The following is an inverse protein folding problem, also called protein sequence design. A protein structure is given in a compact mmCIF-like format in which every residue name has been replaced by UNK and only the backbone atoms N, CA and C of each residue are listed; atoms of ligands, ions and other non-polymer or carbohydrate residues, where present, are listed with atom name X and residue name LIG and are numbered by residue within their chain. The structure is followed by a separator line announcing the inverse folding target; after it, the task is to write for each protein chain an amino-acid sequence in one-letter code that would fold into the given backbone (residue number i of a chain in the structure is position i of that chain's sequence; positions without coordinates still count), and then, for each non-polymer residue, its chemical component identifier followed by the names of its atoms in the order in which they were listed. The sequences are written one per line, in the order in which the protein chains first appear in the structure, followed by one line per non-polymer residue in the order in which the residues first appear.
data_IF_227405572041
#
_entry.id   IF_227405572041
#
_cell.length_a   1.000
_cell.length_b   1.000
_cell.length_c   1.000
_cell.angle_alpha   90.00
_cell.angle_beta   90.00
_cell.angle_gamma   90.00
#
_symmetry.space_group_name_H-M   'P 1'
#
loop_
_entity.id
_entity.type
_entity.pdbx_description
1 polymer ?
#
# COMPACT_ATOMS: atom_id res chain seq x y z
N UNK A 1 -14.38 -5.97 -28.07
CA UNK A 1 -15.05 -4.66 -28.70
C UNK A 1 -14.89 -4.61 -30.26
N UNK A 2 -14.31 -3.70 -30.31
CA UNK A 2 -13.58 -3.52 -31.62
C UNK A 2 -13.40 -4.22 -33.02
N UNK A 3 -12.75 -5.34 -32.91
CA UNK A 3 -12.24 -6.35 -33.80
C UNK A 3 -13.79 -7.26 -33.82
N UNK A 4 -14.69 -7.30 -32.66
CA UNK A 4 -16.22 -8.08 -33.13
C UNK A 4 -17.16 -7.12 -33.75
N UNK A 5 -16.99 -5.66 -33.72
CA UNK A 5 -17.92 -4.98 -34.40
C UNK A 5 -17.29 -5.20 -36.04
N UNK A 6 -15.68 -5.00 -36.09
CA UNK A 6 -15.31 -5.44 -37.55
C UNK A 6 -15.46 -6.48 -38.48
N UNK A 7 -15.63 -7.30 -37.32
CA UNK A 7 -16.05 -8.94 -37.97
C UNK A 7 -17.42 -8.88 -38.69
N UNK A 8 -18.75 -8.45 -37.63
CA UNK A 8 -19.69 -8.99 -37.55
C UNK A 8 -20.54 -7.83 -38.40
N UNK A 9 -19.96 -6.71 -38.52
CA UNK A 9 -20.69 -5.22 -38.87
C UNK A 9 -19.53 -4.24 -39.76
N UNK A 10 -18.84 -4.56 -40.53
CA UNK A 10 -17.72 -3.58 -41.20
C UNK A 10 -18.25 -2.78 -41.50
N UNK A 11 -19.69 -1.60 -41.78
CA UNK A 11 -19.96 -0.62 -42.33
C UNK A 11 -19.97 0.01 -40.83
N UNK A 12 -20.36 -0.41 -39.85
CA UNK A 12 -20.61 0.22 -38.83
C UNK A 12 -19.50 0.61 -37.86
N UNK A 13 -18.69 -0.59 -38.01
CA UNK A 13 -17.05 -0.08 -38.00
C UNK A 13 -16.75 0.75 -38.40
N UNK A 14 -16.27 1.02 -39.48
CA UNK A 14 -16.25 1.98 -40.48
C UNK A 14 -16.30 3.49 -40.35
N UNK A 15 -18.34 3.58 -39.96
CA UNK A 15 -18.43 4.69 -39.74
C UNK A 15 -17.95 5.00 -37.95
N UNK A 16 -17.75 4.26 -37.48
CA UNK A 16 -17.65 4.89 -35.61
C UNK A 16 -15.72 4.92 -35.72
N UNK A 17 -15.28 4.06 -36.96
CA UNK A 17 -13.92 4.60 -36.90
C UNK A 17 -13.45 5.71 -37.40
N UNK A 18 -14.11 5.90 -38.63
CA UNK A 18 -14.06 7.40 -38.87
C UNK A 18 -14.43 8.58 -38.25
N UNK A 19 -15.28 8.38 -36.88
CA UNK A 19 -15.86 9.40 -36.39
C UNK A 19 -15.22 9.47 -35.11
N UNK A 20 -14.67 8.60 -34.47
CA UNK A 20 -13.44 8.43 -33.66
C UNK A 20 -11.98 8.13 -33.47
N UNK A 21 -11.49 8.81 -35.31
CA UNK A 21 -10.30 8.54 -35.84
C UNK A 21 -8.99 8.50 -34.76
N UNK A 22 -8.97 9.84 -34.20
CA UNK A 22 -8.16 10.29 -33.18
C UNK A 22 -7.97 9.65 -31.61
N UNK A 23 -9.41 9.47 -31.39
CA UNK A 23 -8.82 8.28 -29.98
C UNK A 23 -8.91 7.48 -30.57
N UNK A 24 -9.13 6.30 -31.26
CA UNK A 24 -8.66 5.15 -32.10
C UNK A 24 -7.17 5.08 -32.26
N UNK A 25 -6.63 5.75 -32.90
CA UNK A 25 -4.55 5.88 -32.97
C UNK A 25 -4.31 6.08 -31.89
N UNK A 26 -4.76 6.62 -30.52
CA UNK A 26 -4.08 6.45 -29.39
C UNK A 26 -4.39 5.38 -28.57
N UNK A 27 -5.77 4.64 -28.78
CA UNK A 27 -6.01 3.17 -28.01
C UNK A 27 -4.84 1.96 -29.14
N UNK A 28 -5.00 1.97 -30.53
CA UNK A 28 -3.94 1.40 -31.69
C UNK A 28 -2.49 1.68 -30.63
N UNK A 29 -1.75 2.82 -30.79
CA UNK A 29 -0.28 3.01 -30.31
C UNK A 29 -0.32 2.63 -28.47
N UNK A 30 -1.33 2.78 -28.08
CA UNK A 30 -1.32 2.22 -26.46
C UNK A 30 -0.62 0.55 -26.38
N UNK A 31 -2.06 0.03 -27.41
CA UNK A 31 -1.56 -1.93 -27.83
C UNK A 31 -0.09 -2.27 -28.36
N UNK A 32 0.10 -1.19 -29.13
CA UNK A 32 1.25 -1.45 -29.90
C UNK A 32 2.63 -1.44 -28.98
N UNK A 33 2.24 -0.06 -27.98
CA UNK A 33 4.07 -0.02 -26.99
C UNK A 33 3.92 -1.41 -25.78
N UNK A 34 2.65 -2.30 -25.42
CA UNK A 34 2.14 -3.37 -24.80
C UNK A 34 2.53 -4.45 -25.75
N UNK A 35 2.59 -4.68 -26.47
CA UNK A 35 2.74 -5.77 -27.64
C UNK A 35 3.89 -5.94 -28.03
N UNK A 36 4.54 -4.52 -28.04
CA UNK A 36 6.64 -4.69 -28.66
C UNK A 36 7.25 -4.82 -26.97
N UNK A 37 6.61 -4.86 -25.80
CA UNK A 37 7.31 -5.00 -24.66
C UNK A 37 6.92 -6.70 -24.22
N UNK A 38 6.33 -7.01 -24.14
CA UNK A 38 6.16 -8.77 -24.13
C UNK A 38 6.58 -9.40 -24.61
N UNK A 39 7.44 -10.16 -24.08
CA UNK A 39 7.75 -11.58 -24.51
C UNK A 39 6.52 -12.45 -24.65
N UNK A 40 6.55 -13.05 -25.71
CA UNK A 40 5.53 -14.26 -26.03
C UNK A 40 5.08 -15.34 -25.12
N UNK A 41 6.37 -15.70 -24.03
CA UNK A 41 6.95 -16.23 -23.27
C UNK A 41 6.14 -15.64 -21.60
N UNK A 42 6.20 -14.44 -21.34
CA UNK A 42 5.80 -13.45 -20.87
C UNK A 42 3.69 -12.90 -20.40
N UNK A 43 3.68 -13.55 -21.11
CA UNK A 43 1.73 -13.89 -21.15
C UNK A 43 1.68 -14.96 -19.68
N UNK A 44 2.58 -15.74 -19.43
CA UNK A 44 2.35 -16.99 -19.17
C UNK A 44 2.22 -16.53 -17.63
N UNK A 45 2.58 -15.61 -16.93
CA UNK A 45 2.96 -15.08 -15.28
C UNK A 45 1.48 -14.31 -14.69
N UNK A 46 1.20 -13.29 -15.86
CA UNK A 46 0.10 -12.60 -15.63
C UNK A 46 -0.89 -13.08 -16.69
N UNK A 47 -1.43 -14.56 -15.72
CA UNK A 47 -2.76 -15.41 -16.15
C UNK A 47 -3.89 -14.33 -16.20
N UNK A 48 -4.61 -13.55 -17.15
CA UNK A 48 -5.78 -13.12 -17.68
C UNK A 48 -6.89 -14.19 -16.93
N UNK A 49 -7.37 -14.03 -16.29
CA UNK A 49 -8.63 -14.85 -15.76
C UNK A 49 -9.57 -15.41 -16.63
N UNK A 50 -9.59 -14.59 -18.01
CA UNK A 50 -10.43 -14.94 -19.08
C UNK A 50 -9.51 -15.87 -20.39
N UNK A 51 -8.33 -15.92 -20.18
CA UNK A 51 -7.48 -16.78 -21.03
C UNK A 51 -7.93 -18.71 -20.32
N UNK A 52 -8.19 -18.39 -19.31
CA UNK A 52 -8.73 -20.44 -18.63
C UNK A 52 -10.21 -20.14 -19.03
N UNK A 53 -10.63 -19.70 -19.82
CA UNK A 53 -12.25 -19.18 -19.85
C UNK A 53 -11.73 -20.51 -21.16
N UNK A 54 -12.17 -21.89 -21.40
CA UNK A 54 -12.28 -22.60 -22.52
C UNK A 54 -13.29 -21.91 -23.40
N UNK A 55 -12.81 -21.54 -25.13
CA UNK A 55 -13.82 -21.56 -25.68
C UNK A 55 -14.54 -22.61 -26.42
N UNK A 56 -15.42 -22.93 -25.66
CA UNK A 56 -16.38 -24.24 -25.78
C UNK A 56 -16.95 -23.66 -27.51
N UNK A 57 -16.18 -23.99 -28.48
CA UNK A 57 -17.08 -24.04 -30.11
C UNK A 57 -18.31 -23.87 -29.47
N UNK A 58 -19.12 -22.75 -29.79
CA UNK A 58 -21.13 -22.59 -29.05
C UNK A 58 -21.25 -22.99 -30.84
N UNK A 59 -21.33 -24.33 -30.85
CA UNK A 59 -22.10 -25.01 -32.06
C UNK A 59 -23.89 -24.64 -32.14
N UNK A 60 -23.75 -23.14 -32.14
CA UNK A 60 -25.08 -22.49 -32.14
C UNK A 60 -25.17 -21.88 -33.34
N UNK A 61 -26.54 -21.82 -33.69
CA UNK A 61 -26.95 -21.02 -34.96
C UNK A 61 -26.55 -19.86 -34.16
N UNK A 62 -26.46 -18.73 -35.69
CA UNK A 62 -26.50 -17.20 -35.35
C UNK A 62 -27.66 -16.50 -35.45
N UNK A 63 -28.93 -17.58 -35.78
CA UNK A 63 -30.13 -17.01 -35.49
C UNK A 63 -30.69 -16.83 -33.85
N UNK A 64 -30.01 -17.74 -33.21
CA UNK A 64 -30.58 -17.61 -31.39
C UNK A 64 -30.37 -16.17 -30.96
N UNK A 65 -29.50 -15.70 -31.63
CA UNK A 65 -28.65 -14.26 -30.76
C UNK A 65 -29.31 -13.63 -31.52
N UNK A 66 -29.70 -12.29 -30.76
CA UNK A 66 -29.71 -10.84 -31.22
C UNK A 66 -29.22 -10.05 -31.59
N UNK A 67 -27.79 -10.38 -32.69
CA UNK A 67 -27.16 -9.68 -32.95
C UNK A 67 -27.11 -8.24 -33.21
N UNK A 68 -28.00 -8.05 -33.72
CA UNK A 68 -28.29 -6.32 -33.72
C UNK A 68 -28.25 -5.55 -32.26
N UNK A 69 -28.99 -6.01 -31.65
CA UNK A 69 -29.23 -5.43 -30.21
C UNK A 69 -27.67 -5.96 -29.60
N UNK A 70 -26.79 -7.16 -29.73
CA UNK A 70 -25.91 -6.85 -29.12
C UNK A 70 -24.49 -6.05 -29.74
N UNK A 71 -24.85 -5.63 -30.92
CA UNK A 71 -23.98 -4.81 -31.55
C UNK A 71 -24.17 -3.37 -31.14
N UNK A 72 -25.34 -3.17 -31.36
CA UNK A 72 -25.60 -1.81 -30.75
C UNK A 72 -25.19 -1.58 -29.08
N UNK A 73 -25.28 -2.60 -28.60
CA UNK A 73 -25.03 -2.37 -26.63
C UNK A 73 -23.56 -2.51 -27.10
N UNK A 74 -22.42 -2.63 -28.17
CA UNK A 74 -20.98 -3.09 -28.01
C UNK A 74 -20.75 -1.75 -28.35
N UNK A 75 -21.57 -1.23 -29.42
CA UNK A 75 -21.33 0.83 -29.83
C UNK A 75 -21.40 1.26 -28.62
N UNK A 76 -22.16 1.39 -28.16
CA UNK A 76 -22.70 2.19 -26.76
C UNK A 76 -21.93 2.28 -26.22
N UNK A 77 -21.14 0.73 -25.51
CA UNK A 77 -19.95 0.65 -24.70
C UNK A 77 -18.72 1.35 -25.31
N UNK A 78 -18.92 1.33 -26.35
CA UNK A 78 -17.51 1.82 -26.96
C UNK A 78 -17.50 3.32 -27.22
N UNK A 79 -18.58 3.95 -27.45
CA UNK A 79 -19.10 5.08 -27.03
C UNK A 79 -18.44 6.04 -25.75
N UNK A 80 -18.95 5.16 -24.73
CA UNK A 80 -18.78 5.78 -23.56
C UNK A 80 -17.17 5.58 -23.02
N UNK A 81 -16.55 4.33 -23.59
CA UNK A 81 -15.02 4.06 -23.14
C UNK A 81 -14.40 5.50 -24.29
N UNK A 82 -14.84 5.35 -25.58
CA UNK A 82 -14.00 6.91 -25.65
C UNK A 82 -14.58 7.82 -25.48
N UNK A 83 -15.78 8.36 -24.79
CA UNK A 83 -15.92 9.52 -24.02
C UNK A 83 -14.98 9.54 -22.77
N UNK A 84 -15.31 8.84 -22.07
CA UNK A 84 -13.74 8.78 -21.08
C UNK A 84 -12.49 9.19 -21.76
N UNK A 85 -12.07 8.21 -22.15
CA UNK A 85 -10.87 8.50 -22.86
C UNK A 85 -10.51 9.95 -23.35
N UNK A 86 -11.68 10.64 -23.90
CA UNK A 86 -11.29 11.77 -24.13
C UNK A 86 -10.97 13.10 -23.96
N UNK A 87 -12.11 12.99 -22.79
CA UNK A 87 -12.62 13.86 -21.69
C UNK A 87 -10.86 13.55 -20.31
N UNK A 88 -10.46 12.15 -20.36
CA UNK A 88 -9.04 11.88 -19.99
C UNK A 88 -7.69 12.74 -20.79
N UNK A 89 -7.55 12.91 -21.96
CA UNK A 89 -7.16 13.16 -22.89
C UNK A 89 -6.71 14.93 -22.53
N UNK A 90 -8.04 15.32 -22.27
CA UNK A 90 -8.45 17.05 -22.72
C UNK A 90 -7.64 17.14 -21.35
N UNK A 91 -7.96 16.50 -20.38
CA UNK A 91 -7.50 17.37 -19.36
C UNK A 91 -6.14 17.03 -18.75
N UNK A 92 -5.83 15.44 -18.95
CA UNK A 92 -4.26 15.11 -18.63
C UNK A 92 -3.46 15.31 -19.89
N UNK A 93 -2.06 16.55 -19.79
CA UNK A 93 -1.85 16.69 -20.48
C UNK A 93 -0.04 16.78 -19.69
N UNK A 94 1.13 16.13 -19.87
CA UNK A 94 2.11 16.23 -19.16
C UNK A 94 3.02 17.53 -18.77
N UNK A 95 2.45 18.56 -19.67
CA UNK A 95 2.40 19.71 -18.65
C UNK A 95 1.44 20.52 -17.79
N UNK A 96 0.79 19.60 -17.36
CA UNK A 96 -0.40 19.64 -16.37
C UNK A 96 -0.32 18.85 -15.22
N UNK A 97 0.72 17.70 -15.63
CA UNK A 97 0.88 16.81 -14.53
C UNK A 97 1.95 17.53 -13.34
N UNK A 98 1.53 17.57 -12.43
CA UNK A 98 2.10 18.18 -11.32
C UNK A 98 3.02 17.28 -10.77
N UNK A 99 2.93 15.95 -10.51
CA UNK A 99 3.95 15.18 -10.16
C UNK A 99 5.34 15.39 -10.97
N UNK A 100 5.00 15.22 -12.28
CA UNK A 100 6.07 15.00 -13.70
C UNK A 100 6.90 16.74 -13.00
N UNK A 101 6.31 17.58 -12.88
CA UNK A 101 6.67 19.06 -13.36
C UNK A 101 7.25 19.39 -11.95
N UNK A 102 6.99 18.64 -10.42
CA UNK A 102 7.77 18.84 -9.55
C UNK A 102 8.91 18.30 -9.55
N UNK A 103 9.01 16.90 -10.47
CA UNK A 103 10.06 16.00 -10.26
C UNK A 103 11.16 16.99 -11.22
N UNK A 104 11.00 17.66 -12.14
CA UNK A 104 11.52 18.09 -13.49
C UNK A 104 12.26 19.18 -12.51
N UNK A 105 11.16 20.34 -11.66
CA UNK A 105 12.20 20.99 -10.84
C UNK A 105 13.20 20.19 -10.16
N UNK A 106 12.81 19.33 -9.16
CA UNK A 106 13.68 18.83 -8.20
C UNK A 106 14.77 18.29 -8.91
N UNK A 107 14.78 17.86 -10.18
CA UNK A 107 15.99 17.48 -11.13
C UNK A 107 17.09 19.03 -11.73
N UNK A 108 16.38 19.42 -11.71
CA UNK A 108 17.00 21.01 -12.36
C UNK A 108 17.55 21.78 -11.53
N UNK A 109 17.05 22.36 -10.49
CA UNK A 109 17.27 23.09 -9.27
C UNK A 109 17.76 22.69 -8.10
N UNK A 110 17.48 21.27 -7.90
CA UNK A 110 18.02 21.09 -6.23
C UNK A 110 19.48 20.49 -6.94
N UNK A 111 20.62 21.50 -5.78
CA UNK A 111 22.24 20.91 -6.07
C UNK A 111 22.77 19.72 -6.15
N UNK A 112 22.40 18.60 -5.59
CA UNK A 112 22.75 17.47 -5.70
C UNK A 112 21.76 16.50 -6.56
N UNK A 113 20.71 16.51 -6.66
CA UNK A 113 19.85 16.30 -7.92
C UNK A 113 20.16 16.60 -8.93
N UNK A 114 20.89 17.45 -9.53
CA UNK A 114 21.44 18.18 -10.68
C UNK A 114 22.81 17.91 -11.26
N UNK A 115 23.68 17.06 -10.07
CA UNK A 115 25.14 16.82 -10.22
C UNK A 115 25.31 15.07 -9.83
N UNK A 116 24.75 15.04 -8.89
CA UNK A 116 24.68 13.69 -8.69
C UNK A 116 24.12 12.08 -9.56
N UNK A 117 24.53 11.51 -9.63
CA UNK A 117 23.63 10.18 -9.95
C UNK A 117 22.56 10.07 -9.29
N UNK A 118 21.79 9.52 -9.46
CA UNK A 118 19.89 9.17 -8.87
C UNK A 118 19.31 8.06 -9.80
N UNK A 119 18.44 7.40 -8.99
CA UNK A 119 17.86 6.11 -8.98
C UNK A 119 16.14 6.63 -8.81
N UNK A 120 15.11 6.61 -9.77
CA UNK A 120 13.82 6.64 -9.80
C UNK A 120 13.20 5.46 -9.79
N UNK A 121 12.53 5.16 -8.59
CA UNK A 121 11.94 3.81 -8.69
C UNK A 121 10.43 4.19 -8.44
N UNK A 122 9.42 4.09 -9.52
CA UNK A 122 8.27 3.77 -9.70
C UNK A 122 7.67 2.16 -9.69
N UNK A 123 6.41 1.72 -9.35
CA UNK A 123 5.64 0.37 -9.48
C UNK A 123 4.98 0.09 -10.54
N UNK A 124 5.16 1.04 -11.46
CA UNK A 124 4.76 1.06 -12.85
C UNK A 124 5.75 1.02 -14.17
N UNK A 125 5.09 0.07 -15.10
CA UNK A 125 6.29 0.24 -15.83
C UNK A 125 6.25 1.29 -17.15
N UNK A 126 4.34 1.19 -17.30
CA UNK A 126 3.95 2.61 -17.95
C UNK A 126 4.17 3.77 -17.87
N UNK A 127 4.63 4.15 -16.23
CA UNK A 127 5.17 5.10 -15.50
C UNK A 127 6.52 5.48 -15.44
N UNK A 128 7.24 4.00 -15.61
CA UNK A 128 8.48 4.21 -16.15
C UNK A 128 8.86 5.04 -17.30
N UNK A 129 8.58 4.26 -18.50
CA UNK A 129 8.25 4.70 -19.81
C UNK A 129 7.86 5.91 -20.29
N UNK A 130 6.94 6.56 -19.81
CA UNK A 130 6.50 7.84 -19.59
C UNK A 130 7.82 8.99 -18.83
N UNK A 131 7.90 8.73 -18.19
CA UNK A 131 8.82 9.67 -17.63
C UNK A 131 10.23 9.62 -17.95
N UNK A 132 10.78 8.38 -18.54
CA UNK A 132 11.65 8.27 -19.75
C UNK A 132 11.74 9.40 -20.94
N UNK A 133 10.38 9.22 -21.47
CA UNK A 133 9.92 10.24 -22.39
C UNK A 133 10.22 11.53 -22.19
N UNK A 134 9.40 11.69 -21.20
CA UNK A 134 9.05 13.07 -20.88
C UNK A 134 10.57 13.81 -20.51
N UNK A 135 11.51 13.28 -19.63
CA UNK A 135 12.32 13.66 -19.26
C UNK A 135 13.42 14.07 -20.43
N UNK A 136 13.61 12.67 -21.34
CA UNK A 136 14.45 13.07 -22.86
C UNK A 136 14.16 14.30 -23.22
N UNK A 137 12.71 14.17 -23.88
CA UNK A 137 11.99 15.43 -24.72
C UNK A 137 12.26 16.89 -23.72
N UNK A 138 12.40 17.00 -22.52
CA UNK A 138 13.11 18.01 -21.94
C UNK A 138 14.34 18.64 -21.84
N UNK A 139 15.43 17.86 -22.47
CA UNK A 139 16.39 17.92 -22.88
C UNK A 139 17.67 17.25 -21.74
N UNK A 140 17.08 16.38 -20.96
CA UNK A 140 18.04 15.46 -20.27
C UNK A 140 19.08 14.46 -21.20
N UNK A 141 20.22 14.15 -21.71
CA UNK A 141 20.76 13.40 -22.45
C UNK A 141 20.90 12.20 -21.68
N UNK A 142 21.51 12.25 -20.15
CA UNK A 142 21.85 11.12 -19.72
C UNK A 142 21.40 10.52 -18.91
N UNK A 143 20.31 9.92 -19.27
CA UNK A 143 19.12 9.23 -18.66
C UNK A 143 18.97 7.49 -19.10
N UNK A 144 18.55 6.59 -18.47
CA UNK A 144 18.22 5.24 -19.07
C UNK A 144 16.88 4.93 -18.28
N UNK A 145 16.34 3.86 -19.22
CA UNK A 145 15.07 3.50 -18.07
C UNK A 145 14.86 1.78 -18.30
N UNK A 146 14.42 0.88 -17.37
CA UNK A 146 14.77 -0.12 -17.42
C UNK A 146 13.61 -0.99 -16.87
N UNK A 147 12.55 -1.87 -17.34
CA UNK A 147 11.63 -2.33 -16.94
C UNK A 147 11.76 -4.07 -17.40
N UNK A 148 11.15 -4.97 -17.15
CA UNK A 148 11.49 -6.17 -16.84
C UNK A 148 11.57 -6.50 -18.08
N UNK A 149 10.44 -6.34 -19.04
CA UNK A 149 9.80 -6.27 -20.18
C UNK A 149 11.10 -6.02 -21.84
N UNK A 150 12.07 -4.62 -21.09
CA UNK A 150 12.69 -3.88 -22.07
C UNK A 150 13.29 -4.88 -22.54
N UNK A 151 13.85 -5.38 -23.86
CA UNK A 151 15.05 -6.04 -24.09
C UNK A 151 16.69 -5.41 -24.48
N UNK A 152 16.60 -4.48 -23.50
CA UNK A 152 18.24 -4.12 -23.40
C UNK A 152 19.36 -4.68 -21.99
N UNK A 153 20.31 -5.15 -22.60
CA UNK A 153 21.26 -5.46 -21.78
C UNK A 153 21.52 -5.15 -20.32
N UNK A 154 20.84 -5.54 -19.04
CA UNK A 154 20.61 -4.76 -18.03
C UNK A 154 22.47 -4.81 -17.49
N UNK A 155 23.01 -5.27 -17.76
CA UNK A 155 24.45 -5.47 -17.12
C UNK A 155 25.38 -4.04 -17.72
N UNK A 156 25.31 -4.11 -19.19
CA UNK A 156 25.39 -2.31 -19.60
C UNK A 156 24.87 -1.59 -18.93
N UNK A 157 23.39 -1.34 -19.01
CA UNK A 157 22.96 -0.56 -18.41
C UNK A 157 23.40 0.05 -17.13
N UNK A 158 23.76 -1.50 -16.42
CA UNK A 158 24.24 -1.07 -14.98
C UNK A 158 25.64 -0.49 -14.58
N UNK A 159 26.24 -1.24 -15.90
CA UNK A 159 27.92 -0.94 -15.99
C UNK A 159 27.79 0.70 -16.56
N UNK A 160 27.03 1.40 -16.77
CA UNK A 160 26.89 2.53 -17.43
C UNK A 160 26.76 3.55 -16.41
N UNK A 161 25.63 3.12 -15.91
CA UNK A 161 25.14 3.76 -14.51
C UNK A 161 26.05 3.65 -13.11
N UNK A 162 26.92 2.44 -12.90
CA UNK A 162 27.31 2.22 -11.69
C UNK A 162 28.87 1.33 -12.05
N UNK A 163 29.37 2.23 -12.51
CA UNK A 163 30.77 1.98 -13.35
C UNK A 163 32.17 1.42 -12.40
N UNK A 164 31.44 2.24 -11.29
CA UNK A 164 32.56 1.73 -9.98
C UNK A 164 32.68 0.61 -8.69
N UNK A 165 31.69 0.32 -8.94
CA UNK A 165 31.05 -1.17 -8.51
C UNK A 165 30.65 -1.86 -9.47
N UNK A 166 31.03 -1.99 -10.56
CA UNK A 166 30.11 -3.01 -11.08
C UNK A 166 31.39 -3.40 -12.93
N UNK A 167 31.62 -2.67 -12.77
CA UNK A 167 33.38 -2.82 -13.76
C UNK A 167 34.85 -2.96 -13.37
N UNK A 168 35.99 -4.18 -13.81
CA UNK A 168 36.97 -4.10 -13.89
C UNK A 168 37.97 -3.11 -14.08
N UNK A 169 38.92 -2.61 -13.52
CA UNK A 169 40.10 -1.66 -14.12
C UNK A 169 40.17 -1.80 -15.66
N UNK A 170 40.12 -2.34 -16.37
CA UNK A 170 40.24 -2.76 -17.71
C UNK A 170 38.75 -2.15 -18.67
N UNK A 171 37.69 -2.16 -17.80
CA UNK A 171 36.23 -1.76 -18.15
C UNK A 171 36.10 -0.72 -18.01
N UNK A 172 36.40 -0.09 -16.64
CA UNK A 172 36.33 1.11 -16.18
C UNK A 172 36.17 2.61 -17.51
N UNK A 173 37.35 2.20 -18.35
CA UNK A 173 37.55 3.55 -18.98
C UNK A 173 36.41 3.86 -20.28
N UNK A 174 35.87 2.53 -20.31
CA UNK A 174 34.66 2.64 -21.57
C UNK A 174 33.59 3.28 -21.48
N UNK A 175 33.06 2.41 -19.78
CA UNK A 175 32.13 3.40 -19.44
C UNK A 175 31.96 4.37 -18.70
N UNK A 176 32.81 4.77 -18.28
CA UNK A 176 33.16 6.26 -17.53
C UNK A 176 32.96 7.25 -18.56
N UNK A 177 33.13 7.01 -19.93
CA UNK A 177 32.56 8.10 -20.65
C UNK A 177 31.77 7.97 -21.52
N UNK A 178 31.22 7.35 -20.84
CA UNK A 178 29.12 7.13 -21.34
C UNK A 178 28.47 6.66 -20.39
N UNK A 179 27.94 7.78 -19.35
CA UNK A 179 27.77 7.51 -18.26
C UNK A 179 26.21 7.93 -17.73
N UNK A 180 25.36 6.63 -17.78
CA UNK A 180 24.13 7.41 -17.13
C UNK A 180 24.05 7.92 -15.90
N UNK A 181 23.45 9.18 -15.70
CA UNK A 181 23.45 9.98 -14.60
C UNK A 181 22.03 9.92 -13.62
N UNK A 182 20.42 9.59 -14.76
CA UNK A 182 19.21 9.29 -14.14
C UNK A 182 18.83 7.52 -14.40
N UNK A 183 18.66 6.76 -13.44
CA UNK A 183 18.06 5.76 -14.13
C UNK A 183 16.86 5.29 -13.48
N UNK A 184 15.85 5.18 -14.86
CA UNK A 184 14.22 5.31 -13.92
C UNK A 184 14.25 3.91 -14.36
N UNK A 185 13.86 3.04 -13.04
CA UNK A 185 13.25 1.82 -12.82
C UNK A 185 11.55 1.21 -12.39
N UNK A 186 11.96 0.08 -12.26
CA UNK A 186 10.60 -0.76 -11.74
C UNK A 186 11.05 -1.48 -10.31
N UNK A 187 10.67 -2.10 -9.79
CA UNK A 187 11.68 -2.78 -8.28
C UNK A 187 12.21 -4.16 -9.12
N UNK A 188 11.96 -4.59 -10.56
CA UNK A 188 12.42 -5.36 -11.18
C UNK A 188 14.43 -5.35 -11.11
N UNK A 189 14.77 -4.45 -10.61
CA UNK A 189 16.16 -3.99 -10.07
C UNK A 189 15.81 -3.73 -8.62
N UNK A 190 15.25 -4.15 -7.91
CA UNK A 190 15.42 -3.94 -6.50
C UNK A 190 15.82 -5.69 -6.16
N UNK A 191 16.19 -6.38 -6.53
CA UNK A 191 16.95 -7.81 -6.34
C UNK A 191 18.01 -7.54 -7.74
N UNK A 192 19.36 -8.91 -6.84
CA UNK A 192 20.43 -9.03 -7.83
C UNK A 192 21.68 -7.79 -7.68
N UNK A 193 21.06 -6.30 -7.88
CA UNK A 193 21.90 -5.55 -8.53
C UNK A 193 22.81 -4.39 -7.73
N UNK A 194 23.68 -3.83 -7.90
CA UNK A 194 24.77 -3.35 -7.50
C UNK A 194 24.55 -2.07 -7.84
N UNK A 195 24.19 -0.80 -7.11
CA UNK A 195 23.44 0.59 -7.55
C UNK A 195 24.30 1.75 -6.52
N UNK A 196 25.74 1.35 -5.84
CA UNK A 196 25.97 2.48 -4.96
C UNK A 196 27.09 3.36 -5.16
N UNK A 197 26.88 3.50 -7.38
CA UNK A 197 27.74 4.72 -7.33
C UNK A 197 26.58 6.02 -7.24
N UNK A 198 25.28 5.53 -7.09
CA UNK A 198 24.51 6.30 -6.68
C UNK A 198 24.09 6.95 -5.36
N UNK A 199 24.04 8.12 -4.61
CA UNK A 199 24.02 8.24 -3.54
C UNK A 199 22.40 8.69 -3.32
N UNK A 200 21.82 9.14 -4.40
CA UNK A 200 20.02 9.85 -4.35
C UNK A 200 19.06 8.58 -5.16
N UNK A 201 18.00 8.86 -3.92
CA UNK A 201 17.33 8.02 -4.46
C UNK A 201 15.85 8.56 -4.27
N UNK A 202 15.11 8.23 -5.35
CA UNK A 202 13.46 9.17 -5.23
C UNK A 202 12.88 7.68 -5.59
N UNK A 203 11.68 7.95 -4.71
CA UNK A 203 10.16 6.78 -4.75
C UNK A 203 9.63 8.02 -5.55
N UNK A 204 9.10 7.80 -6.68
CA UNK A 204 8.46 8.35 -7.92
C UNK A 204 6.56 7.76 -7.26
N UNK A 205 6.70 6.73 -7.06
CA UNK A 205 5.17 5.47 -5.99
C UNK A 205 5.93 4.86 -4.82
N UNK A 206 5.35 5.33 -4.04
CA UNK A 206 5.26 4.66 -2.48
C UNK A 206 4.75 3.27 -2.72
N UNK A 207 5.60 2.34 -2.27
CA UNK A 207 5.08 0.74 -1.94
C UNK A 207 4.20 0.61 -1.05
N UNK A 208 2.73 0.23 -0.80
CA UNK A 208 2.62 -0.23 0.06
C UNK A 208 3.07 -1.32 0.97
N UNK A 209 4.19 -1.92 1.04
CA UNK A 209 4.84 -2.86 1.57
C UNK A 209 5.93 -2.38 1.61
N UNK A 210 6.40 -2.04 3.32
CA UNK A 210 7.73 -1.70 3.71
C UNK A 210 8.89 -2.05 3.38
N UNK A 211 9.10 -3.50 3.13
CA UNK A 211 10.16 -4.08 2.80
C UNK A 211 10.88 -4.55 1.65
N UNK A 212 9.54 -3.56 0.67
CA UNK A 212 10.23 -3.12 -0.41
C UNK A 212 11.14 -1.89 -0.60
N UNK A 213 10.50 -1.09 -0.24
CA UNK A 213 11.45 0.65 0.16
C UNK A 213 12.45 0.51 1.17
N UNK A 214 12.90 -0.34 2.17
CA UNK A 214 13.92 -0.59 2.68
C UNK A 214 14.88 -1.67 1.69
N UNK A 215 14.38 -2.86 0.62
CA UNK A 215 15.18 -3.20 -0.41
C UNK A 215 15.40 -2.33 -1.24
N UNK A 216 15.12 -1.09 -1.80
CA UNK A 216 15.13 -0.13 -2.71
C UNK A 216 16.35 0.43 -2.25
N UNK A 217 16.10 1.13 -0.96
CA UNK A 217 16.85 2.15 0.12
C UNK A 217 18.50 1.02 0.16
N UNK A 218 18.49 -0.34 0.29
CA UNK A 218 18.86 -1.25 0.14
C UNK A 218 20.08 -1.63 -0.33
N UNK A 219 19.84 -1.35 -2.16
CA UNK A 219 20.96 -0.91 -3.29
C UNK A 219 21.78 -0.40 -3.57
N UNK A 220 21.69 1.07 -2.77
CA UNK A 220 22.29 1.85 -2.46
C UNK A 220 23.42 2.16 -1.61
N UNK A 221 22.57 2.02 -0.36
CA UNK A 221 23.61 1.91 0.86
C UNK A 221 24.30 0.68 1.27
N UNK A 222 24.36 -0.21 0.54
CA UNK A 222 25.51 -1.65 0.87
C UNK A 222 26.95 -1.53 0.95
N UNK A 223 26.99 -1.45 2.63
CA UNK A 223 28.90 -1.55 2.76
C UNK A 223 29.53 -0.94 1.44
N UNK A 224 29.75 0.50 1.87
CA UNK A 224 30.54 0.77 0.83
C UNK A 224 32.06 0.85 0.87
N UNK A 225 32.64 0.53 -0.34
CA UNK A 225 34.27 0.32 -0.34
C UNK A 225 35.27 1.62 -0.24
N UNK A 226 35.56 2.01 1.03
CA UNK A 226 36.26 3.59 1.25
C UNK A 226 37.24 3.63 0.47
N UNK A 227 37.81 2.79 -0.72
CA UNK A 227 38.73 2.98 -1.82
C UNK A 227 37.89 3.40 -3.16
N UNK A 228 36.65 2.68 -3.20
CA UNK A 228 35.64 3.11 -4.29
C UNK A 228 34.85 4.71 -3.82
N UNK A 229 34.64 5.00 -2.47
CA UNK A 229 33.96 6.08 -2.27
C UNK A 229 35.11 7.21 -2.58
N UNK A 230 36.09 6.97 -2.03
CA UNK A 230 36.77 7.53 -2.47
C UNK A 230 37.63 8.25 -4.08
N UNK A 231 37.62 6.95 -4.82
CA UNK A 231 37.68 7.20 -6.00
C UNK A 231 36.52 8.02 -7.14
N UNK A 232 35.17 8.22 -6.21
CA UNK A 232 33.91 8.91 -6.33
C UNK A 232 34.00 10.39 -5.37
N UNK A 233 35.26 10.57 -4.66
CA UNK A 233 35.39 11.71 -4.45
C UNK A 233 34.37 11.94 -3.18
N UNK A 234 33.67 10.99 -2.82
CA UNK A 234 33.20 11.43 -1.07
C UNK A 234 33.92 11.24 0.22
N UNK A 235 32.93 11.99 0.56
CA UNK A 235 33.71 12.04 2.02
C UNK A 235 32.99 10.90 3.00
N UNK A 236 34.01 10.74 3.40
CA UNK A 236 33.34 9.81 5.11
C UNK A 236 32.72 10.63 6.29
N UNK A 237 31.37 10.08 6.79
CA UNK A 237 30.93 9.61 6.11
C UNK A 237 29.85 9.69 5.01
N UNK A 238 29.68 8.61 3.55
CA UNK A 238 28.77 8.78 2.57
C UNK A 238 27.40 8.95 3.40
N UNK A 239 26.38 10.01 2.74
CA UNK A 239 25.45 9.97 2.87
C UNK A 239 24.38 9.97 1.53
N UNK A 240 23.33 9.14 2.13
CA UNK A 240 22.45 8.44 0.79
C UNK A 240 20.99 9.21 1.04
N UNK A 241 20.71 10.02 0.13
CA UNK A 241 19.53 10.90 0.24
C UNK A 241 18.33 10.08 -0.34
N UNK A 242 17.17 9.99 0.45
CA UNK A 242 15.95 9.72 -0.44
C UNK A 242 14.81 10.45 -0.19
N UNK A 243 13.98 10.72 -1.28
CA UNK A 243 13.37 11.74 -2.25
C UNK A 243 11.63 11.01 -2.05
N UNK A 244 10.21 10.66 -1.42
CA UNK A 244 9.52 10.54 -1.73
C UNK A 244 8.05 11.27 -2.11
N UNK A 245 7.91 11.17 -3.16
CA UNK A 245 6.25 11.63 -3.52
C UNK A 245 5.26 11.07 -2.59
N UNK A 246 5.24 11.79 -1.86
CA UNK A 246 3.94 11.38 -1.04
C UNK A 246 2.22 11.38 -1.77
N UNK A 247 1.43 10.82 -1.33
CA UNK A 247 -0.19 11.33 -2.40
C UNK A 247 -0.36 12.12 -1.85
N UNK A 248 -1.22 13.33 -2.65
CA UNK A 248 -2.30 14.41 -1.81
C UNK A 248 -3.28 13.88 -0.97
N UNK A 249 -3.43 14.83 -0.08
CA UNK A 249 -4.62 14.74 1.31
C UNK A 249 -5.41 14.22 0.83
N UNK A 250 -6.53 14.19 -0.18
CA UNK A 250 -7.35 14.16 -0.71
C UNK A 250 -7.56 12.49 -0.59
N UNK A 251 -6.52 11.96 -1.14
CA UNK A 251 -5.90 10.46 -1.95
C UNK A 251 -5.34 9.81 -0.88
N UNK A 252 -4.55 10.34 0.29
CA UNK A 252 -4.45 9.76 1.64
C UNK A 252 -5.65 9.51 2.16
N UNK A 253 -6.40 10.49 2.30
CA UNK A 253 -7.80 10.20 3.14
C UNK A 253 -8.55 8.67 3.01
N UNK A 254 -8.71 8.79 1.72
CA UNK A 254 -8.89 7.89 0.52
C UNK A 254 -8.60 6.13 0.80
N UNK A 255 -7.18 6.67 0.91
CA UNK A 255 -6.16 5.13 0.75
C UNK A 255 -5.23 4.94 2.03
N UNK A 256 -5.49 5.39 2.76
CA UNK A 256 -4.32 5.32 4.21
C UNK A 256 -2.96 4.82 3.81
N UNK A 257 -2.51 5.25 2.59
CA UNK A 257 -1.23 4.78 2.10
C UNK A 257 0.09 5.24 2.49
N UNK A 258 0.49 6.25 3.06
CA UNK A 258 1.28 6.79 4.22
C UNK A 258 1.12 6.42 5.62
N UNK A 259 -0.11 6.40 5.79
CA UNK A 259 -0.34 6.31 7.52
C UNK A 259 -0.06 4.27 7.63
N UNK A 260 -0.87 3.61 6.60
CA UNK A 260 -0.36 2.00 6.86
C UNK A 260 0.86 2.09 6.27
N UNK A 261 1.86 2.63 5.17
CA UNK A 261 3.02 2.44 5.05
C UNK A 261 3.83 2.47 6.22
N UNK A 262 3.71 3.94 6.74
CA UNK A 262 4.90 3.98 8.28
C UNK A 262 4.52 3.48 9.27
N UNK A 263 2.98 3.17 9.57
CA UNK A 263 3.18 2.20 10.45
C UNK A 263 3.69 0.54 10.19
N UNK A 264 3.51 0.03 9.17
CA UNK A 264 4.14 -0.85 9.50
C UNK A 264 5.70 -0.83 9.16
N UNK A 265 6.71 0.33 8.80
CA UNK A 265 7.95 0.49 8.70
C UNK A 265 8.23 0.32 10.39
N UNK A 266 7.65 1.01 10.82
CA UNK A 266 7.49 1.38 12.59
C UNK A 266 7.95 -0.26 13.22
N UNK A 267 6.63 -0.93 12.82
CA UNK A 267 7.49 -2.52 13.29
C UNK A 267 8.03 -3.12 12.86
N UNK A 268 8.69 -2.85 11.84
CA UNK A 268 9.82 -3.70 11.22
C UNK A 268 11.51 -2.64 12.00
N UNK A 269 11.29 -1.04 12.12
CA UNK A 269 12.25 -0.84 12.69
C UNK A 269 12.13 -1.35 13.94
N UNK A 270 11.20 -1.46 14.77
CA UNK A 270 11.38 -1.55 16.54
C UNK A 270 11.83 -3.46 16.39
N UNK A 271 11.35 -4.58 15.25
CA UNK A 271 12.14 -5.92 15.25
C UNK A 271 13.41 -5.53 15.21
N UNK A 272 13.77 -4.92 13.96
CA UNK A 272 15.27 -5.26 13.11
C UNK A 272 16.90 -4.30 14.12
N UNK A 273 16.21 -3.24 14.38
CA UNK A 273 16.72 -2.00 15.33
C UNK A 273 17.65 -1.41 14.15
N UNK A 274 16.62 -0.57 13.45
CA UNK A 274 17.19 0.30 11.96
C UNK A 274 16.61 1.53 12.54
N UNK A 275 17.42 2.48 12.33
CA UNK A 275 17.80 4.26 12.62
C UNK A 275 17.96 4.80 11.82
N UNK A 276 17.26 4.32 10.52
CA UNK A 276 17.39 5.93 9.27
C UNK A 276 15.80 6.35 8.87
N UNK A 277 15.52 7.62 8.50
CA UNK A 277 14.66 7.92 7.78
C UNK A 277 14.08 7.18 6.54
N UNK A 278 12.13 6.99 6.35
CA UNK A 278 12.41 6.58 5.01
C UNK A 278 11.78 7.02 4.08
N UNK A 279 10.78 8.19 5.15
CA UNK A 279 9.83 8.44 3.92
C UNK A 279 10.08 9.83 3.80
N UNK A 280 9.75 10.30 4.67
CA UNK A 280 9.95 12.29 4.86
C UNK A 280 11.14 13.40 5.66
N UNK A 281 11.81 13.78 5.52
CA UNK A 281 12.83 14.55 6.00
C UNK A 281 12.10 15.12 7.63
N UNK A 282 10.72 15.60 7.49
CA UNK A 282 10.25 15.40 8.76
C UNK A 282 9.04 14.32 9.16
N UNK A 283 9.59 13.05 8.82
CA UNK A 283 9.31 11.37 8.99
C UNK A 283 10.21 11.96 10.62
N UNK A 284 9.62 12.85 11.37
CA UNK A 284 10.17 13.32 12.33
C UNK A 284 10.64 12.13 13.12
N UNK A 285 11.78 12.31 13.64
CA UNK A 285 12.49 11.55 14.50
C UNK A 285 11.72 11.42 15.61
N UNK A 286 10.88 12.56 16.21
CA UNK A 286 9.27 12.13 16.98
C UNK A 286 9.03 11.02 17.14
N UNK A 287 9.06 9.78 16.46
CA UNK A 287 8.48 8.87 16.53
C UNK A 287 9.45 7.89 17.62
N UNK A 288 10.63 8.35 17.43
CA UNK A 288 11.65 7.74 18.41
C UNK A 288 12.63 9.18 18.98
N UNK A 289 12.11 10.25 19.20
CA UNK A 289 12.69 11.36 20.16
C UNK A 289 11.41 11.52 20.83
N UNK A 290 9.82 11.56 20.98
CA UNK A 290 9.15 10.68 21.25
C UNK A 290 9.54 9.36 21.98
N UNK A 291 10.68 8.40 21.43
CA UNK A 291 11.35 7.77 21.95
C UNK A 291 12.51 7.76 22.84
N UNK A 292 13.27 9.00 22.42
CA UNK A 292 14.38 9.16 22.91
C UNK A 292 14.43 10.35 24.19
N UNK A 293 13.49 11.94 23.86
CA UNK A 293 13.25 12.11 24.92
C UNK A 293 12.36 11.59 25.64
N UNK A 294 11.49 10.42 25.56
CA UNK A 294 11.12 9.62 25.72
C UNK A 294 11.73 8.44 26.96
N UNK A 295 13.29 8.06 26.63
CA UNK A 295 14.39 7.76 27.62
C UNK A 295 14.55 9.07 28.52
N UNK A 296 14.13 10.14 28.81
CA UNK A 296 13.66 10.91 29.61
C UNK A 296 11.83 10.99 30.23
N UNK A 297 11.40 9.45 30.17
CA UNK A 297 10.59 8.69 31.24
C UNK A 297 9.39 8.48 30.94
N UNK A 298 8.91 8.80 29.72
CA UNK A 298 7.66 7.83 30.00
C UNK A 298 6.92 7.19 29.01
N UNK A 299 6.69 6.14 28.99
CA UNK A 299 6.21 4.71 28.02
C UNK A 299 4.38 5.60 27.49
N UNK A 300 4.55 4.53 26.33
CA UNK A 300 3.10 4.51 25.45
C UNK A 300 2.14 3.60 25.87
N UNK A 301 0.81 4.12 25.71
CA UNK A 301 0.03 3.44 26.11
C UNK A 301 -0.50 1.74 25.24
N UNK A 302 -0.09 1.66 24.07
CA UNK A 302 -0.07 0.67 23.26
C UNK A 302 1.39 -0.20 23.84
N UNK A 303 2.19 0.50 24.25
CA UNK A 303 3.41 -0.41 24.47
C UNK A 303 3.42 -1.12 26.02
N UNK A 304 2.89 -0.20 26.82
CA UNK A 304 2.36 -0.69 28.11
C UNK A 304 1.50 -1.62 28.14
N UNK A 305 0.09 -1.58 27.54
CA UNK A 305 -0.34 -2.84 27.09
C UNK A 305 0.06 -4.52 26.84
N UNK A 306 1.03 -3.87 26.00
CA UNK A 306 1.99 -4.85 25.21
C UNK A 306 2.91 -5.79 25.91
N UNK A 307 3.52 -4.46 26.73
CA UNK A 307 4.39 -5.01 27.85
C UNK A 307 3.32 -5.89 28.96
N UNK A 308 2.49 -5.27 29.15
CA UNK A 308 1.67 -5.90 30.35
C UNK A 308 0.67 -7.33 29.92
N UNK A 309 0.42 -7.85 28.59
CA UNK A 309 -0.12 -8.75 27.99
C UNK A 309 1.19 -9.88 27.83
N UNK A 310 2.47 -9.44 27.71
CA UNK A 310 3.93 -10.28 27.74
C UNK A 310 3.58 -11.11 29.11
N UNK A 311 3.75 -10.04 30.32
CA UNK A 311 3.63 -10.62 31.74
C UNK A 311 2.54 -11.16 31.91
N UNK A 312 1.18 -10.65 31.65
CA UNK A 312 0.48 -12.09 31.93
C UNK A 312 0.77 -13.30 31.40
N UNK A 313 1.04 -13.44 30.03
CA UNK A 313 1.38 -14.12 29.55
C UNK A 313 2.40 -15.43 30.45
N UNK A 314 3.53 -14.57 30.64
CA UNK A 314 4.27 -15.21 31.51
C UNK A 314 4.24 -15.76 33.16
N UNK A 315 3.20 -14.55 33.83
CA UNK A 315 2.83 -14.92 35.15
C UNK A 315 1.49 -16.03 35.45
N UNK A 316 0.63 -15.78 34.39
CA UNK A 316 -0.44 -16.90 34.25
C UNK A 316 -0.95 -17.71 33.20
N UNK A 317 0.27 -18.39 32.65
CA UNK A 317 0.34 -19.04 31.20
C UNK A 317 -1.14 -20.32 30.58
N UNK A 318 -1.55 -20.50 31.84
CA UNK A 318 -2.67 -21.82 31.78
C UNK A 318 -3.86 -21.16 32.09
N UNK A 319 -3.89 -19.44 31.81
CA UNK A 319 -5.18 -18.44 31.91
C UNK A 319 -5.06 -18.88 30.12
N UNK A 320 -4.06 -18.15 29.10
CA UNK A 320 -3.94 -18.20 27.61
C UNK A 320 -4.32 -19.38 27.04
N UNK A 321 -4.49 -20.91 27.83
CA UNK A 321 -4.54 -21.41 26.93
C UNK A 321 -6.11 -22.01 27.28
N UNK A 322 -6.61 -21.14 28.08
CA UNK A 322 -8.14 -21.48 28.59
C UNK A 322 -8.47 -20.69 27.34
N UNK A 323 -7.97 -19.25 27.65
CA UNK A 323 -8.79 -18.23 26.99
C UNK A 323 -9.60 -18.16 25.71
N UNK A 324 -9.43 -19.00 24.33
CA UNK A 324 -9.62 -19.57 23.47
C UNK A 324 -11.17 -20.71 24.02
N UNK A 325 -11.34 -20.64 24.71
CA UNK A 325 -12.54 -21.58 25.17
C UNK A 325 -14.09 -21.22 26.00
N UNK A 326 -13.55 -19.55 26.15
CA UNK A 326 -13.93 -18.99 26.83
C UNK A 326 -15.15 -18.32 26.03
N UNK A 327 -16.50 -18.47 26.46
CA UNK A 327 -17.41 -17.92 25.19
C UNK A 327 -17.28 -16.49 25.27
N UNK A 328 -17.91 -15.98 23.80
CA UNK A 328 -17.95 -14.55 23.76
C UNK A 328 -18.96 -13.75 24.38
N UNK A 329 -19.04 -11.86 23.67
CA UNK A 329 -19.70 -11.39 25.17
C UNK A 329 -19.25 -11.45 26.64
N UNK A 330 -18.87 -11.80 26.96
CA UNK A 330 -18.35 -11.95 28.41
C UNK A 330 -18.78 -10.71 29.25
N UNK A 331 -19.59 -11.02 30.17
CA UNK A 331 -19.62 -9.43 30.80
C UNK A 331 -19.16 -9.20 32.42
N UNK A 332 -18.48 -8.68 32.57
CA UNK A 332 -18.04 -8.20 34.02
C UNK A 332 -18.23 -6.84 34.44
N UNK A 333 -17.97 -7.04 36.30
CA UNK A 333 -18.35 -5.30 36.12
C UNK A 333 -17.34 -5.11 37.59
N UNK A 334 -16.78 -4.16 37.44
CA UNK A 334 -16.02 -3.14 38.51
C UNK A 334 -16.17 -1.93 39.34
N UNK A 335 -15.58 -1.38 40.36
CA UNK A 335 -15.49 -0.25 40.76
C UNK A 335 -14.91 0.76 40.12
N UNK A 336 -15.26 1.84 39.80
CA UNK A 336 -14.44 3.00 39.46
C UNK A 336 -13.52 3.02 40.04
N UNK A 337 -11.89 3.42 39.31
CA UNK A 337 -11.04 3.73 40.10
C UNK A 337 -11.06 5.18 40.13
N UNK A 338 -9.46 5.50 40.33
CA UNK A 338 -9.65 6.94 40.96
C UNK A 338 -10.00 8.03 40.81
N UNK A 339 -10.45 7.98 39.13
CA UNK A 339 -10.86 9.41 38.36
C UNK A 339 -12.65 9.34 38.16
N UNK A 340 -12.93 8.26 38.63
CA UNK A 340 -14.89 8.24 39.59
C UNK A 340 -15.17 8.33 38.07
N UNK A 341 -15.26 7.61 36.85
CA UNK A 341 -15.79 7.87 35.49
C UNK A 341 -15.86 6.20 35.64
N UNK A 342 -17.90 6.79 35.52
CA UNK A 342 -18.39 5.31 35.14
C UNK A 342 -19.04 5.23 33.95
N UNK A 343 -19.52 3.88 33.80
CA UNK A 343 -19.85 3.68 32.11
C UNK A 343 -19.82 2.76 31.87
N UNK A 344 -19.85 1.81 30.39
CA UNK A 344 -19.85 0.42 29.94
C UNK A 344 -18.78 0.62 29.23
N UNK A 345 -17.81 -0.28 29.27
CA UNK A 345 -16.66 -0.71 27.96
C UNK A 345 -17.15 -2.17 27.41
N UNK A 346 -17.44 -1.69 25.89
CA UNK A 346 -17.77 -3.04 24.78
C UNK A 346 -16.16 -2.67 23.92
N UNK A 347 -15.80 -4.70 23.76
CA UNK A 347 -14.84 -4.53 23.08
C UNK A 347 -15.79 -5.40 21.29
N UNK A 348 -15.49 -4.78 20.53
CA UNK A 348 -16.18 -5.27 19.02
C UNK A 348 -15.28 -5.52 18.09
N UNK A 349 -15.37 -6.74 17.37
CA UNK A 349 -14.57 -7.68 16.57
C UNK A 349 -15.78 -7.09 15.31
N UNK A 350 -14.72 -7.03 14.12
CA UNK A 350 -15.46 -5.98 13.16
C UNK A 350 -15.22 -7.48 12.16
N UNK A 351 -15.97 -7.87 11.53
CA UNK A 351 -15.67 -8.52 9.93
C UNK A 351 -14.48 -8.37 9.16
N UNK A 352 -13.74 -9.30 9.06
CA UNK A 352 -12.96 -9.11 7.83
C UNK A 352 -13.81 -9.12 6.81
N UNK A 353 -13.83 -7.99 5.89
CA UNK A 353 -14.31 -7.37 4.58
C UNK A 353 -13.34 -7.90 3.77
N UNK A 354 -13.61 -9.13 3.47
CA UNK A 354 -12.81 -9.76 1.72
C UNK A 354 -13.88 -8.42 1.23
N UNK A 355 -12.62 -7.16 0.50
CA UNK A 355 -13.53 -7.05 -0.15
C UNK A 355 -12.97 -7.82 -1.53
N UNK A 356 -13.42 -7.92 -2.71
CA UNK A 356 -13.52 -8.51 -3.79
C UNK A 356 -11.99 -8.23 -4.52
N UNK A 357 -10.96 -8.14 -4.51
CA UNK A 357 -9.84 -8.46 -5.00
C UNK A 357 -10.03 -10.06 -5.33
N UNK A 358 -10.15 -9.93 -6.46
CA UNK A 358 -9.74 -10.84 -7.38
C UNK A 358 -8.82 -11.83 -7.09
N UNK A 359 -8.76 -12.86 -6.77
CA UNK A 359 -8.31 -13.99 -5.94
C UNK A 359 -6.01 -13.99 -6.56
N UNK A 360 -5.62 -12.98 -6.58
CA UNK A 360 -4.00 -12.53 -6.97
C UNK A 360 -3.71 -14.11 -6.07
N UNK A 361 -3.36 -15.29 -7.23
CA UNK A 361 -2.44 -16.40 -6.26
C UNK A 361 -1.59 -16.51 -5.67
N UNK A 362 -0.70 -15.41 -4.59
CA UNK A 362 0.47 -15.62 -4.42
C UNK A 362 0.80 -15.59 -2.68
N UNK A 363 1.72 -17.06 -2.50
CA UNK A 363 1.63 -17.53 -1.36
C UNK A 363 1.27 -18.27 -0.74
N UNK A 364 1.06 -19.28 -1.23
CA UNK A 364 0.45 -20.77 -0.65
C UNK A 364 1.89 -20.95 0.73
N UNK A 365 1.39 -20.11 1.59
CA UNK A 365 2.10 -20.87 2.86
C UNK A 365 0.97 -22.00 3.67
N UNK A 366 1.90 -23.32 3.82
CA UNK A 366 0.97 -24.23 3.84
C UNK A 366 0.96 -24.07 5.44
N UNK A 367 -0.27 -24.33 5.75
CA UNK A 367 -0.78 -25.28 7.43
C UNK A 367 -2.19 -25.62 7.60
N UNK A 368 -2.55 -26.62 8.22
CA UNK A 368 -4.07 -27.17 7.98
C UNK A 368 -5.06 -27.07 8.27
N UNK A 369 -6.21 -26.48 7.93
CA UNK A 369 -7.80 -26.97 8.15
C UNK A 369 -7.98 -26.72 9.50
N UNK A 370 -8.56 -25.51 9.32
CA UNK A 370 -9.62 -25.20 10.10
C UNK A 370 -10.76 -24.15 9.40
N UNK A 371 -12.38 -24.61 9.54
CA UNK A 371 -13.42 -24.34 8.73
C UNK A 371 -13.11 -22.75 8.37
N UNK A 372 -13.34 -22.47 7.28
CA UNK A 372 -13.47 -21.31 6.77
C UNK A 372 -13.68 -19.76 7.52
N UNK A 373 -14.88 -20.01 8.02
CA UNK A 373 -15.33 -19.39 8.98
C UNK A 373 -14.91 -18.90 10.15
N UNK A 374 -14.34 -20.04 11.04
CA UNK A 374 -13.59 -19.48 12.25
C UNK A 374 -12.12 -18.71 11.64
N UNK A 375 -11.34 -18.94 10.60
CA UNK A 375 -9.92 -18.62 10.13
C UNK A 375 -10.43 -16.98 10.15
N UNK A 376 -11.56 -16.75 9.70
CA UNK A 376 -11.89 -15.00 9.24
C UNK A 376 -12.51 -14.48 10.54
N UNK A 377 -13.34 -14.97 11.09
CA UNK A 377 -13.49 -14.58 12.96
C UNK A 377 -12.30 -13.82 13.33
N UNK A 378 -11.03 -14.82 13.43
CA UNK A 378 -9.75 -14.82 14.37
C UNK A 378 -9.17 -13.50 13.88
N UNK A 379 -9.20 -13.10 12.15
CA UNK A 379 -8.83 -11.86 11.70
C UNK A 379 -9.16 -10.58 11.36
N UNK A 380 -10.06 -10.31 11.85
CA UNK A 380 -11.03 -9.21 11.93
C UNK A 380 -10.71 -8.31 13.02
N UNK A 381 -10.48 -6.98 13.04
CA UNK A 381 -9.87 -5.64 13.38
C UNK A 381 -11.15 -5.64 14.87
N UNK A 382 -9.87 -5.44 15.67
CA UNK A 382 -10.89 -4.98 17.10
C UNK A 382 -10.62 -3.50 17.20
N UNK A 383 -12.10 -3.08 17.75
CA UNK A 383 -12.07 -1.92 18.50
C UNK A 383 -12.87 -1.74 19.89
N UNK A 384 -12.24 -0.61 20.62
CA UNK A 384 -12.66 -0.30 21.80
C UNK A 384 -13.68 0.76 22.09
N UNK A 385 -14.31 0.71 22.55
CA UNK A 385 -15.22 1.81 23.14
C UNK A 385 -15.78 2.15 24.54
N UNK A 386 -16.15 3.02 25.02
CA UNK A 386 -16.18 3.08 26.38
C UNK A 386 -17.54 4.09 26.41
N UNK A 387 -18.61 4.20 26.76
CA UNK A 387 -19.96 5.27 26.97
C UNK A 387 -20.14 5.75 28.42
N UNK A 388 -19.76 6.84 28.89
CA UNK A 388 -19.97 7.56 30.21
C UNK A 388 -20.76 7.48 30.93
N UNK A 389 -21.32 7.44 31.73
CA UNK A 389 -22.79 7.18 32.48
C UNK A 389 -23.14 8.51 32.19
N UNK A 390 -22.58 9.66 33.17
CA UNK A 390 -22.74 11.01 33.61
C UNK A 390 -23.39 11.79 32.12
N UNK A 391 -22.33 11.31 31.26
CA UNK A 391 -22.27 12.91 30.08
C UNK A 391 -22.85 11.65 28.76
N UNK A 392 -23.20 10.58 28.61
CA UNK A 392 -23.61 9.82 27.79
C UNK A 392 -22.69 9.73 26.16
N UNK A 393 -21.23 10.27 26.51
CA UNK A 393 -20.38 10.64 25.27
C UNK A 393 -19.31 9.42 25.45
N UNK A 394 -19.62 8.51 23.96
CA UNK A 394 -18.81 7.56 23.41
C UNK A 394 -17.69 7.73 23.15
N UNK A 395 -16.56 7.19 23.85
CA UNK A 395 -14.68 7.24 23.89
C UNK A 395 -14.87 6.19 22.96
N UNK A 396 -13.98 5.73 21.92
CA UNK A 396 -13.30 5.50 19.95
C UNK A 396 -12.07 4.24 20.95
N UNK A 397 -11.38 4.03 20.28
CA UNK A 397 -10.30 3.65 20.02
C UNK A 397 -8.96 4.92 19.97
N UNK A 398 -9.09 5.73 19.56
CA UNK A 398 -8.66 7.01 19.47
C UNK A 398 -8.03 7.29 20.59
N UNK A 399 -9.21 7.27 22.03
CA UNK A 399 -9.09 7.60 23.44
C UNK A 399 -8.50 6.23 24.13
N UNK A 400 -7.03 5.28 23.57
CA UNK A 400 -6.85 4.63 24.10
C UNK A 400 -6.26 4.33 25.64
N UNK A 401 -5.82 5.18 25.99
CA UNK A 401 -5.31 5.80 27.06
C UNK A 401 -6.64 5.77 28.71
N UNK A 402 -7.35 6.74 28.75
CA UNK A 402 -8.43 6.98 28.62
C UNK A 402 -9.72 5.47 29.07
N UNK A 403 -9.80 5.04 27.97
CA UNK A 403 -10.41 3.88 28.21
C UNK A 403 -9.47 2.89 29.27
N UNK A 404 -8.74 2.60 28.86
CA UNK A 404 -7.43 1.88 29.54
C UNK A 404 -7.56 1.98 30.98
N UNK A 405 -7.15 3.65 31.24
CA UNK A 405 -6.92 4.08 32.81
C UNK A 405 -8.66 3.50 33.20
N UNK A 406 -9.39 3.54 33.16
CA UNK A 406 -10.99 2.95 33.36
C UNK A 406 -11.38 1.34 33.59
N UNK A 407 -10.88 0.91 32.43
CA UNK A 407 -11.05 -0.88 32.61
C UNK A 407 -10.19 -1.42 32.99
N UNK A 408 -8.99 -0.91 33.65
CA UNK A 408 -7.08 -1.63 34.22
C UNK A 408 -7.76 -2.04 35.45
N UNK A 409 -7.66 -3.57 35.38
CA UNK A 409 -8.13 -4.51 36.43
C UNK A 409 -7.49 -5.48 37.05
N UNK A 410 -6.18 -5.68 38.20
CA UNK A 410 -5.42 -6.39 38.49
C UNK A 410 -6.52 -7.93 39.31
N UNK A 411 -5.84 -8.55 39.36
CA UNK A 411 -6.00 -9.93 40.28
C UNK A 411 -6.89 -9.76 41.51
N UNK A 412 -6.70 -8.92 42.52
CA UNK A 412 -7.87 -8.52 43.67
C UNK A 412 -9.01 -7.38 43.43
N UNK A 413 -9.19 -7.23 42.19
CA UNK A 413 -10.55 -6.21 41.57
C UNK A 413 -11.54 -7.56 41.91
N UNK A 414 -12.05 -6.60 42.76
CA UNK A 414 -13.51 -7.22 43.07
C UNK A 414 -14.50 -6.88 42.14
N UNK A 415 -15.17 -8.07 41.59
CA UNK A 415 -16.35 -7.95 40.62
C UNK A 415 -17.59 -6.86 41.22
N UNK A 416 -17.82 -5.92 40.75
CA UNK A 416 -19.18 -5.53 41.06
C UNK A 416 -20.15 -4.99 39.78
N UNK A 417 -21.24 -5.17 40.14
CA UNK A 417 -22.21 -4.22 39.37
C UNK A 417 -23.43 -3.57 39.83
N UNK A 418 -23.67 -2.31 39.27
CA UNK A 418 -24.39 -1.42 40.07
C UNK A 418 -25.84 -1.17 39.20
N UNK A 419 -25.57 -0.99 37.85
CA UNK A 419 -26.58 -0.43 37.00
C UNK A 419 -27.98 -1.77 36.97
N UNK A 420 -28.94 -1.23 36.16
CA UNK A 420 -30.00 -2.48 35.93
C UNK A 420 -29.45 -2.96 34.70
N UNK A 421 -30.28 -4.04 34.09
CA UNK A 421 -29.85 -4.66 33.19
C UNK A 421 -30.59 -4.03 31.97
N UNK A 422 -31.40 -3.03 32.07
CA UNK A 422 -32.06 -2.40 31.62
C UNK A 422 -31.03 -1.10 30.77
N UNK A 423 -30.22 -0.63 31.86
CA UNK A 423 -29.46 0.45 31.53
C UNK A 423 -28.29 0.00 30.73
N UNK A 424 -27.36 -0.97 31.21
CA UNK A 424 -26.79 -1.62 30.64
C UNK A 424 -26.77 -1.98 29.20
N UNK A 425 -28.49 -2.92 28.86
CA UNK A 425 -29.03 -3.07 27.73
C UNK A 425 -28.59 -1.69 26.99
N UNK A 426 -29.84 -0.83 27.54
CA UNK A 426 -29.50 0.65 26.29
C UNK A 426 -28.67 1.29 26.25
N UNK A 427 -27.28 1.52 26.94
CA UNK A 427 -25.95 1.94 27.05
C UNK A 427 -25.48 1.10 25.80
N UNK A 428 -25.47 -0.36 25.63
CA UNK A 428 -24.65 -1.25 25.03
C UNK A 428 -25.32 -0.83 23.40
N UNK A 429 -26.77 -0.56 23.16
CA UNK A 429 -27.84 -0.22 22.24
C UNK A 429 -27.09 1.49 21.52
N UNK A 430 -26.95 2.00 22.59
CA UNK A 430 -25.97 3.14 22.04
C UNK A 430 -24.79 3.27 21.09
N UNK A 431 -24.48 2.02 21.83
CA UNK A 431 -22.68 2.36 21.21
C UNK A 431 -22.85 1.26 19.84
N UNK A 432 -24.28 0.21 19.77
CA UNK A 432 -24.23 -0.34 18.92
C UNK A 432 -25.00 0.60 17.30
N UNK A 433 -25.56 1.59 17.50
CA UNK A 433 -26.56 2.22 16.64
C UNK A 433 -25.63 3.30 16.11
N UNK A 434 -24.59 3.56 17.38
CA UNK A 434 -23.82 5.17 17.38
C UNK A 434 -22.36 4.51 16.21
N UNK A 435 -21.45 4.33 16.92
CA UNK A 435 -20.06 4.69 16.33
C UNK A 435 -19.82 3.23 15.42
N UNK A 436 -20.34 2.11 16.21
CA UNK A 436 -20.30 0.67 15.49
C UNK A 436 -20.52 0.60 14.60
N UNK A 437 -22.02 1.19 14.09
CA UNK A 437 -22.67 1.18 12.93
C UNK A 437 -22.35 2.21 11.97
N UNK A 438 -21.78 3.08 12.38
CA UNK A 438 -20.77 4.23 11.75
C UNK A 438 -19.38 3.28 10.68
N UNK A 439 -18.48 2.53 11.92
CA UNK A 439 -17.66 1.53 11.26
C UNK A 439 -18.13 0.84 10.61
N UNK A 440 -19.18 0.22 11.00
CA UNK A 440 -19.62 -0.65 9.68
C UNK A 440 -19.88 -0.70 8.18
N UNK A 441 -19.90 0.94 7.98
CA UNK A 441 -20.64 1.02 6.85
C UNK A 441 -19.38 1.91 5.76
N UNK A 442 -18.27 2.63 6.92
CA UNK A 442 -16.83 2.84 6.36
C UNK A 442 -16.26 1.82 5.84
N UNK A 443 -16.61 0.32 5.99
CA UNK A 443 -15.96 -0.73 5.57
C UNK A 443 -16.84 -1.59 4.52
N UNK A 444 -17.65 -1.04 3.88
CA UNK A 444 -18.67 -1.01 2.92
C UNK A 444 -19.29 -3.01 3.59
N UNK A 445 -19.27 -3.50 4.71
CA UNK A 445 -19.74 -4.88 5.33
C UNK A 445 -20.76 -4.76 4.59
N UNK A 446 -21.02 -6.13 3.71
CA UNK A 446 -22.22 -6.76 2.88
C UNK A 446 -23.32 -6.65 3.98
N UNK A 447 -24.76 -6.71 3.33
CA UNK A 447 -26.14 -6.30 4.17
C UNK A 447 -26.31 -7.64 4.81
N UNK A 448 -26.03 -7.65 6.31
CA UNK A 448 -26.29 -8.36 6.68
C UNK A 448 -25.40 -8.98 7.76
N UNK A 449 -23.87 -8.89 7.37
CA UNK A 449 -22.46 -8.76 8.47
C UNK A 449 -22.84 -8.12 9.59
N UNK A 450 -22.63 -8.45 10.58
CA UNK A 450 -23.07 -8.12 12.24
C UNK A 450 -21.62 -8.05 12.64
N UNK A 451 -21.16 -6.90 13.73
CA UNK A 451 -19.75 -7.23 14.53
C UNK A 451 -20.02 -7.72 15.60
N UNK A 452 -19.24 -8.56 16.08
CA UNK A 452 -18.84 -9.75 16.82
C UNK A 452 -18.62 -9.04 18.52
N UNK A 453 -19.56 -8.48 19.32
CA UNK A 453 -18.95 -8.53 20.77
C UNK A 453 -17.99 -9.43 21.37
N UNK A 454 -17.07 -9.47 21.41
CA UNK A 454 -15.71 -10.19 22.13
C UNK A 454 -16.13 -10.26 23.85
N UNK A 455 -15.98 -9.03 24.65
CA UNK A 455 -16.34 -8.69 26.05
C UNK A 455 -16.95 -7.45 25.94
N UNK A 456 -17.52 -7.25 27.66
CA UNK A 456 -17.72 -5.83 27.96
C UNK A 456 -17.90 -5.87 29.73
N UNK A 457 -17.87 -4.75 30.02
CA UNK A 457 -17.42 -4.09 31.26
C UNK A 457 -18.50 -3.64 31.36
N UNK A 458 -19.16 -3.37 33.02
CA UNK A 458 -19.41 -1.99 33.68
C UNK A 458 -18.29 -1.32 34.75
N UNK A 459 -18.34 -0.45 34.61
CA UNK A 459 -17.17 0.57 35.55
C UNK A 459 -18.42 1.40 36.44
N UNK A 460 -18.31 0.60 37.54
CA UNK A 460 -19.54 1.80 38.64
C UNK A 460 -18.68 2.35 39.80
#
# INVERSE_FOLDING_TARGET
MAAFVAQYAPERWEAWRTRYESQWWIVQRHQQERSQAEDPEAEEEEGNEFDDVKTTELDQSTSEYELDALLAAIEEDMAVLIGLLSKVYQHLSPGADDKLQQLLRVLKDNSLLKREKVVIFTEFRDTARYLWKELQARGFSDLEELDSTRKVNREQVIKRFAPYYNCDENELPKYVNDQIRVLISTDVLSEGLNLQDACLLVNYDLHWNPVRLMQRIGRVDRRLNPDIERRLGRSNPVKVHVFNFLPPEDLEDLLNLHRRVSGKLLRISKTLGIEAPVLTPEDDFEAIRLFNEKYEGQRSIEEELHLELERLQREHPGLFEKLPHYPKRIFSGKRANSNKIRGVFCCYRFPVVQRAVEKVPLLQEAEPLMSTEKAAELRGDVRWYFRAAETGEIWRSERLEEITEAIRSGAETLRVTQASAQELKRWREEIERGPVAHYLRDLDAPMGVKPTLVCWMEVC
#
